data_IF_295061699112
#
_entry.id   IF_295061699112
#
_cell.length_a   1.000
_cell.length_b   1.000
_cell.length_c   1.000
_cell.angle_alpha   90.00
_cell.angle_beta   90.00
_cell.angle_gamma   90.00
#
_symmetry.space_group_name_H-M   'P 1'
#
loop_
_entity.id
_entity.type
_entity.pdbx_description
1 polymer ?
#
# COMPACT_ATOMS: atom_id res chain seq x y z
N UNK A 1 9.84 -9.72 -13.93
CA UNK A 1 10.48 -8.54 -12.71
C UNK A 1 9.06 -8.01 -12.35
N UNK A 2 9.15 -7.98 -11.08
CA UNK A 2 7.52 -7.78 -10.25
C UNK A 2 8.72 -6.45 -9.04
N UNK A 3 7.68 -5.22 -8.72
CA UNK A 3 7.84 -4.67 -7.69
C UNK A 3 6.80 -5.03 -6.83
N UNK A 4 7.26 -5.29 -5.18
CA UNK A 4 6.06 -5.81 -4.76
C UNK A 4 6.09 -4.23 -3.23
N UNK A 5 5.63 -3.92 -3.40
CA UNK A 5 4.74 -2.75 -2.31
C UNK A 5 4.10 -2.74 -1.18
N UNK A 6 4.74 -3.07 0.15
CA UNK A 6 3.36 -3.49 1.41
C UNK A 6 3.06 -2.30 2.01
N UNK A 7 1.77 -2.25 2.27
CA UNK A 7 0.85 -1.01 2.85
C UNK A 7 -0.27 -0.95 3.50
N UNK A 8 -0.61 0.28 3.84
CA UNK A 8 -2.34 0.26 4.00
C UNK A 8 -2.59 1.66 3.82
N UNK A 9 -3.94 1.37 4.00
CA UNK A 9 -4.76 2.84 4.02
C UNK A 9 -4.95 3.42 5.46
N UNK A 10 -4.86 4.76 5.78
CA UNK A 10 -4.67 5.20 6.89
C UNK A 10 -5.82 5.92 7.25
N UNK A 11 -7.34 5.84 7.35
CA UNK A 11 -8.65 6.59 7.95
C UNK A 11 -8.15 6.66 9.77
N UNK A 12 -8.80 7.97 10.32
CA UNK A 12 -9.06 7.90 11.70
C UNK A 12 -10.73 6.89 11.59
N UNK A 13 -11.39 6.75 12.89
CA UNK A 13 -12.49 6.01 12.55
C UNK A 13 -13.42 7.14 11.46
N UNK A 14 -14.01 6.56 10.36
CA UNK A 14 -14.67 6.89 9.40
C UNK A 14 -14.20 7.49 7.68
N UNK A 15 -12.94 7.29 8.11
CA UNK A 15 -11.95 7.86 6.66
C UNK A 15 -12.00 6.41 5.98
N UNK A 16 -12.97 6.14 5.37
CA UNK A 16 -13.32 4.50 4.35
C UNK A 16 -12.17 4.71 3.16
N UNK A 17 -11.43 3.83 3.13
CA UNK A 17 -10.65 3.83 2.02
C UNK A 17 -11.51 3.31 0.45
N UNK A 18 -11.08 2.83 -0.33
CA UNK A 18 -9.29 2.37 -0.25
C UNK A 18 -8.76 4.15 -0.99
N UNK A 19 -7.78 4.38 -1.00
CA UNK A 19 -6.81 5.47 -0.95
C UNK A 19 -6.15 4.93 -2.64
N UNK A 20 -5.98 5.60 -3.75
CA UNK A 20 -5.54 5.51 -4.85
C UNK A 20 -4.61 6.86 -5.42
N UNK A 21 -3.45 6.44 -5.76
CA UNK A 21 -3.06 7.52 -6.77
C UNK A 21 -1.99 6.82 -7.47
N UNK A 22 -1.37 7.60 -8.42
CA UNK A 22 -0.11 7.69 -9.38
C UNK A 22 1.19 7.24 -8.80
N UNK A 23 2.00 6.67 -8.85
CA UNK A 23 3.26 6.57 -8.17
C UNK A 23 3.94 5.92 -9.72
N UNK A 24 5.31 6.10 -9.63
CA UNK A 24 6.03 5.87 -10.57
C UNK A 24 7.41 5.48 -10.04
N UNK A 25 7.79 4.56 -10.86
CA UNK A 25 8.94 3.64 -11.58
C UNK A 25 9.70 4.11 -12.11
N UNK A 26 11.63 4.73 -12.22
CA UNK A 26 12.70 5.28 -12.85
C UNK A 26 13.17 4.02 -12.78
N UNK A 27 13.92 3.92 -13.93
CA UNK A 27 14.28 2.88 -14.15
C UNK A 27 15.96 3.39 -14.78
N UNK A 28 16.83 3.37 -14.36
CA UNK A 28 18.46 3.11 -14.56
C UNK A 28 18.78 3.90 -16.03
N UNK A 29 18.04 3.07 -17.35
CA UNK A 29 18.28 3.95 -18.46
C UNK A 29 17.59 5.30 -18.73
N UNK A 30 17.09 6.32 -17.32
CA UNK A 30 16.30 7.08 -17.39
C UNK A 30 14.84 6.55 -17.42
N UNK A 31 14.63 5.89 -18.24
CA UNK A 31 12.94 5.59 -18.42
C UNK A 31 12.08 5.45 -17.83
N UNK A 32 10.27 5.61 -17.63
CA UNK A 32 9.68 5.63 -16.51
C UNK A 32 8.37 5.07 -16.81
N UNK A 33 7.80 3.85 -15.84
CA UNK A 33 6.78 3.51 -16.15
C UNK A 33 5.48 3.67 -14.82
N UNK A 34 4.63 4.71 -15.25
CA UNK A 34 3.61 4.91 -14.13
C UNK A 34 2.60 3.76 -13.54
N UNK A 35 2.64 3.82 -12.61
CA UNK A 35 1.41 2.21 -12.15
C UNK A 35 1.00 3.24 -10.84
N UNK A 36 -0.71 2.86 -10.67
CA UNK A 36 -1.57 3.09 -9.67
C UNK A 36 -1.26 2.62 -8.69
N UNK A 37 -0.90 3.33 -7.48
CA UNK A 37 -0.95 2.63 -6.27
C UNK A 37 -2.04 2.66 -5.15
N UNK A 38 -2.55 1.67 -4.96
CA UNK A 38 -4.25 1.40 -3.97
C UNK A 38 -3.60 0.12 -2.93
N UNK A 39 -4.11 0.69 -1.47
CA UNK A 39 -4.40 -0.29 -1.17
C UNK A 39 -6.39 -0.48 -0.39
N UNK A 40 -6.88 -1.62 0.33
CA UNK A 40 -7.94 -2.04 0.47
C UNK A 40 -7.61 -1.01 1.85
N UNK A 41 -8.54 -0.97 2.59
CA UNK A 41 -9.08 -0.42 3.89
C UNK A 41 -8.72 -1.54 5.10
N UNK A 42 -7.52 -0.77 5.80
CA UNK A 42 -6.86 -1.49 6.81
C UNK A 42 -8.01 -2.38 7.77
N UNK A 43 -9.06 -2.48 7.80
CA UNK A 43 -10.23 -2.77 8.63
C UNK A 43 -11.28 -3.49 8.06
N UNK A 44 -10.74 -3.23 6.40
CA UNK A 44 -11.66 -3.94 5.67
C UNK A 44 -13.18 -3.65 5.80
N UNK A 45 -13.58 -2.06 5.59
CA UNK A 45 -14.61 -1.29 5.92
C UNK A 45 -15.43 -2.12 7.42
N UNK A 46 -14.50 -2.07 8.86
CA UNK A 46 -14.52 -2.65 10.05
C UNK A 46 -15.64 -4.04 9.55
N UNK A 47 -15.13 -5.11 8.93
CA UNK A 47 -15.00 -6.31 8.47
C UNK A 47 -16.23 -6.73 7.44
N UNK A 48 -16.92 -5.35 7.15
CA UNK A 48 -17.84 -5.46 6.11
C UNK A 48 -17.63 -6.04 4.66
N UNK A 49 -16.43 -5.62 4.30
CA UNK A 49 -15.76 -6.33 2.77
C UNK A 49 -14.75 -7.14 3.07
N UNK A 50 -14.55 -7.73 1.87
CA UNK A 50 -13.71 -8.56 1.57
C UNK A 50 -12.47 -8.08 1.10
N UNK A 51 -11.28 -8.71 1.14
CA UNK A 51 -9.95 -8.18 0.46
C UNK A 51 -9.70 -8.55 -0.93
N UNK A 52 -9.90 -7.57 -2.02
CA UNK A 52 -9.33 -7.68 -3.10
C UNK A 52 -7.76 -7.74 -2.90
N UNK A 53 -6.74 -6.64 -2.46
CA UNK A 53 -5.48 -6.92 -2.33
C UNK A 53 -4.60 -8.37 -1.60
N UNK A 54 -3.60 -8.71 -1.50
CA UNK A 54 -2.96 -9.57 -0.95
C UNK A 54 -2.92 -8.96 0.55
N UNK A 55 -3.42 -9.89 1.02
CA UNK A 55 -2.62 -9.51 2.74
C UNK A 55 -1.16 -10.08 2.99
N UNK A 56 -0.56 -8.77 3.32
CA UNK A 56 0.80 -9.04 3.82
C UNK A 56 1.10 -9.61 4.94
N UNK A 57 -0.07 -9.00 6.06
CA UNK A 57 0.49 -9.65 7.60
C UNK A 57 -1.09 -9.55 8.21
N UNK A 58 -1.61 -9.79 8.96
CA UNK A 58 -2.57 -9.54 10.07
C UNK A 58 -2.29 -9.61 11.29
N UNK A 59 -2.84 -8.85 12.10
CA UNK A 59 -2.75 -7.92 13.49
C UNK A 59 -4.08 -7.99 13.56
N UNK A 60 -4.39 -8.42 15.36
CA UNK A 60 -4.86 -9.08 16.30
C UNK A 60 -5.55 -7.61 17.19
N UNK A 61 -4.91 -6.59 16.94
CA UNK A 61 -5.18 -5.53 17.29
C UNK A 61 -4.72 -4.39 16.56
N UNK A 62 -4.75 -3.55 17.14
CA UNK A 62 -4.45 -1.79 16.85
C UNK A 62 -3.93 -0.74 18.35
N UNK A 63 -3.19 -0.55 18.04
CA UNK A 63 -2.51 0.56 18.83
C UNK A 63 -3.03 2.10 18.87
N UNK A 64 -3.28 2.54 20.17
CA UNK A 64 -4.11 4.05 20.27
C UNK A 64 -3.16 5.20 20.57
N UNK A 65 -3.35 6.29 20.13
CA UNK A 65 -2.14 7.41 20.73
C UNK A 65 -1.55 7.42 22.28
N UNK A 66 -2.59 7.37 22.85
CA UNK A 66 -2.31 7.07 24.02
C UNK A 66 -1.29 5.78 24.61
N UNK A 67 -1.42 4.93 23.56
CA UNK A 67 -0.15 3.29 23.93
C UNK A 67 -1.33 2.25 24.54
N UNK A 68 -2.88 2.56 24.69
CA UNK A 68 -3.41 1.32 24.60
C UNK A 68 -4.13 0.39 23.33
N UNK A 69 -4.53 -0.14 23.27
CA UNK A 69 -5.18 -1.06 22.25
C UNK A 69 -6.57 -1.27 22.23
N UNK A 70 -6.76 -1.28 20.92
CA UNK A 70 -8.48 -2.12 20.57
C UNK A 70 -8.27 -3.67 19.99
N UNK A 71 -9.41 -4.36 20.46
CA UNK A 71 -8.86 -5.92 19.71
C UNK A 71 -9.37 -5.80 18.26
N UNK A 72 -9.29 -4.88 17.59
CA UNK A 72 -9.93 -4.40 16.03
C UNK A 72 -8.77 -5.35 14.88
N UNK A 73 -9.07 -5.99 14.47
CA UNK A 73 -8.15 -6.78 13.30
C UNK A 73 -7.57 -5.58 12.64
N UNK A 74 -6.10 -5.51 12.04
CA UNK A 74 -5.56 -4.69 10.60
C UNK A 74 -4.71 -5.70 9.97
N UNK A 75 -5.05 -4.92 8.89
CA UNK A 75 -4.34 -5.81 7.53
C UNK A 75 -3.68 -4.94 6.62
N UNK A 76 -1.88 -4.89 6.77
CA UNK A 76 -1.52 -4.46 6.19
C UNK A 76 -1.68 -5.46 4.46
N UNK A 77 -1.42 -4.97 3.06
CA UNK A 77 -2.08 -5.52 2.32
C UNK A 77 -0.27 -5.05 1.13
N UNK A 78 -0.42 -5.94 0.31
CA UNK A 78 0.63 -5.88 -0.45
C UNK A 78 0.11 -5.39 -2.31
N UNK A 79 0.82 -4.60 -2.99
CA UNK A 79 0.71 -4.64 -4.33
C UNK A 79 1.92 -5.08 -4.85
N UNK A 80 1.60 -6.18 -6.34
CA UNK A 80 2.54 -6.15 -7.26
C UNK A 80 2.20 -5.90 -8.70
N UNK A 81 3.60 -5.25 -8.89
CA UNK A 81 3.22 -3.75 -10.16
C UNK A 81 4.48 -4.85 -11.09
N UNK A 82 3.90 -5.05 -12.58
CA UNK A 82 4.70 -5.63 -13.23
C UNK A 82 5.58 -4.42 -13.80
N UNK A 83 7.15 -5.16 -13.95
CA UNK A 83 8.16 -3.86 -14.37
C UNK A 83 8.41 -4.27 -16.19
N UNK A 84 9.32 -3.13 -16.55
CA UNK A 84 9.77 -3.45 -17.93
C UNK A 84 10.95 -4.57 -17.95
N UNK A 85 10.12 -5.50 -19.08
CA UNK A 85 11.40 -6.35 -18.75
C UNK A 85 12.75 -5.90 -19.21
N UNK A 86 14.00 -6.35 -18.61
CA UNK A 86 14.92 -6.36 -19.07
C UNK A 86 15.82 -4.80 -18.48
N UNK A 87 14.82 -3.78 -17.60
CA UNK A 87 15.07 -2.65 -16.98
C UNK A 87 15.81 -3.32 -15.56
N UNK A 88 16.90 -2.13 -14.83
CA UNK A 88 16.95 -2.02 -13.38
C UNK A 88 15.89 -1.32 -13.16
N UNK A 89 15.42 -1.17 -11.96
CA UNK A 89 14.97 -0.81 -11.36
C UNK A 89 15.71 0.55 -10.34
N UNK A 90 15.82 2.15 -10.57
CA UNK A 90 16.66 2.86 -10.08
C UNK A 90 16.01 3.12 -8.65
N UNK A 91 14.81 4.09 -8.75
CA UNK A 91 13.98 4.78 -7.95
C UNK A 91 12.50 3.97 -7.93
N UNK A 92 11.76 4.88 -6.99
CA UNK A 92 10.23 4.44 -6.52
C UNK A 92 9.86 5.95 -6.07
N UNK A 93 8.75 6.64 -6.79
CA UNK A 93 8.26 7.88 -6.50
C UNK A 93 6.68 7.59 -6.28
N UNK A 94 6.37 7.50 -4.73
CA UNK A 94 5.79 7.61 -4.28
C UNK A 94 4.43 8.60 -4.85
N UNK A 95 3.70 8.18 -4.14
CA UNK A 95 2.31 9.48 -4.60
C UNK A 95 2.24 10.58 -3.02
N UNK A 96 2.40 11.88 -4.08
CA UNK A 96 2.34 12.81 -2.64
C UNK A 96 0.96 13.25 -1.71
N UNK A 97 -0.49 12.81 -2.59
CA UNK A 97 -1.35 13.02 -2.38
C UNK A 97 -2.17 11.32 -2.34
N UNK A 98 -3.34 11.16 -2.46
CA UNK A 98 -4.24 10.09 -2.32
C UNK A 98 -6.15 10.80 -2.14
N UNK A 99 -6.44 10.26 -2.96
CA UNK A 99 -7.88 10.32 -3.56
C UNK A 99 -8.72 10.38 -1.76
N UNK A 100 -7.94 9.63 -0.73
CA UNK A 100 -8.90 10.16 0.44
C UNK A 100 -8.03 9.25 1.44
N UNK A 101 -8.32 9.56 2.31
CA UNK A 101 -7.69 8.96 3.68
C UNK A 101 -6.02 9.34 3.77
N UNK A 102 -4.99 8.02 3.96
CA UNK A 102 -3.88 8.26 3.99
C UNK A 102 -3.18 6.82 3.52
N UNK A 103 -2.01 7.08 2.51
CA UNK A 103 -1.17 5.89 2.28
C UNK A 103 -0.43 5.84 2.89
N UNK A 104 0.64 4.46 3.69
CA UNK A 104 1.43 4.29 4.31
C UNK A 104 2.04 3.54 3.74
N UNK A 105 3.78 3.36 3.36
CA UNK A 105 4.36 2.58 2.83
C UNK A 105 5.62 2.08 3.66
N UNK A 106 5.53 0.81 4.22
CA UNK A 106 6.66 -0.02 5.15
C UNK A 106 7.54 -0.73 4.50
N UNK A 107 7.42 -1.08 3.00
CA UNK A 107 8.17 -1.42 2.73
C UNK A 107 8.17 -1.58 0.52
N UNK A 108 9.26 -1.63 0.06
CA UNK A 108 9.35 -1.90 -0.89
C UNK A 108 10.58 -2.82 -1.82
N UNK A 109 9.99 -3.41 -2.51
CA UNK A 109 11.44 -4.86 -3.19
C UNK A 109 11.03 -4.59 -4.46
N UNK A 110 12.30 -4.76 -5.50
CA UNK A 110 12.25 -5.70 -6.63
C UNK A 110 12.89 -6.82 -6.64
N UNK A 111 12.62 -7.69 -7.02
CA UNK A 111 13.15 -8.90 -7.38
C UNK A 111 13.82 -8.65 -8.64
N UNK A 112 15.49 -9.59 -8.79
CA UNK A 112 16.20 -9.72 -10.11
C UNK A 112 15.16 -10.53 -10.83
#
# INVERSE_FOLDING_TARGET
MRLLVAGLDGGGRGANGPSSDAALVTYADGTTTPFTLSFDDRTLNGGGAAPVDPIASTTTYRNAGDGSNDGVRTYPFAQSVPLSPGKLVASVTLPKQVSAGKLHVFGISAAP
#
